data_IF_950664905557
#
_entry.id   IF_950664905557
#
_cell.length_a   1.000
_cell.length_b   1.000
_cell.length_c   1.000
_cell.angle_alpha   90.00
_cell.angle_beta   90.00
_cell.angle_gamma   90.00
#
_symmetry.space_group_name_H-M   'P 1'
#
loop_
_entity.id
_entity.type
_entity.pdbx_description
1 polymer ?
#
# COMPACT_ATOMS: atom_id res chain seq x y z
N UNK A 1 -11.53 -5.00 -3.88
CA UNK A 1 -10.57 -3.93 -2.60
C UNK A 1 -11.59 -4.06 -1.44
N UNK A 2 -10.88 -4.72 -0.44
CA UNK A 2 -11.55 -4.78 1.34
C UNK A 2 -11.35 -3.37 1.67
N UNK A 3 -12.74 -2.66 2.75
CA UNK A 3 -12.28 -1.30 2.94
C UNK A 3 -11.67 -1.08 4.48
N UNK A 4 -11.53 -2.40 4.61
CA UNK A 4 -10.31 -2.55 6.04
C UNK A 4 -9.49 -3.09 6.30
N UNK A 5 -8.44 -3.65 5.14
CA UNK A 5 -7.35 -3.67 5.39
C UNK A 5 -6.93 -2.62 3.79
N UNK A 6 -5.72 -1.66 4.52
CA UNK A 6 -5.12 -0.87 3.60
C UNK A 6 -3.94 -1.71 2.55
N UNK A 7 -4.13 -0.52 1.39
CA UNK A 7 -2.69 -1.34 0.34
C UNK A 7 -2.37 -0.16 1.01
N UNK A 8 -0.81 -0.78 0.77
CA UNK A 8 0.45 0.14 1.32
C UNK A 8 1.69 -0.46 0.09
N UNK A 9 2.24 0.99 0.31
CA UNK A 9 3.34 0.58 -0.74
C UNK A 9 4.28 1.83 0.60
N UNK A 10 5.07 1.33 1.01
CA UNK A 10 5.96 2.16 1.76
C UNK A 10 6.74 3.17 1.98
N UNK A 11 7.32 3.66 0.20
CA UNK A 11 7.37 4.79 -0.35
C UNK A 11 6.93 5.50 -0.45
N UNK A 12 5.18 5.45 -0.88
CA UNK A 12 4.04 6.41 -0.74
C UNK A 12 3.46 6.50 0.22
N UNK A 13 2.87 5.24 1.52
CA UNK A 13 2.08 5.80 2.22
C UNK A 13 2.01 4.91 3.16
N UNK A 14 3.18 4.67 3.41
CA UNK A 14 3.62 3.84 4.85
C UNK A 14 3.16 3.92 6.31
N UNK A 15 2.49 5.68 6.80
CA UNK A 15 1.23 5.80 7.12
C UNK A 15 0.72 4.72 7.85
N UNK A 16 -0.77 4.76 6.55
CA UNK A 16 -1.83 3.57 6.17
C UNK A 16 -1.28 2.34 6.74
N UNK A 17 -0.20 1.89 7.23
CA UNK A 17 0.30 0.61 7.98
C UNK A 17 0.13 0.67 9.19
N UNK A 18 -0.41 1.93 10.00
CA UNK A 18 -0.98 1.90 11.16
C UNK A 18 -2.23 2.01 11.20
N UNK A 19 -3.02 2.31 10.24
CA UNK A 19 -4.83 2.15 10.26
C UNK A 19 -4.93 0.67 9.47
N UNK A 20 -4.82 -0.27 10.08
CA UNK A 20 -5.30 -1.79 9.79
C UNK A 20 -6.33 -2.41 11.13
N UNK A 21 -7.07 -1.87 10.72
CA UNK A 21 -8.27 -2.77 11.97
C UNK A 21 -8.05 -4.26 11.85
N UNK A 22 -7.93 -5.18 10.94
CA UNK A 22 -7.51 -6.59 11.14
C UNK A 22 -6.35 -7.27 10.99
N UNK A 23 -5.25 -6.03 11.46
CA UNK A 23 -4.33 -6.29 11.25
C UNK A 23 -3.04 -6.76 10.18
N UNK A 24 -3.87 -7.03 8.88
CA UNK A 24 -3.73 -7.45 7.86
C UNK A 24 -3.34 -6.07 7.18
N UNK A 25 -2.05 -6.09 5.91
CA UNK A 25 -2.03 -5.16 5.12
C UNK A 25 -2.05 -5.83 3.63
N UNK A 26 -2.72 -5.30 2.65
CA UNK A 26 -2.54 -5.61 1.56
C UNK A 26 -1.53 -4.75 0.71
N UNK A 27 -0.87 -5.47 -0.31
CA UNK A 27 0.02 -4.60 -1.18
C UNK A 27 -0.32 -4.68 -2.49
N UNK A 28 0.53 -3.66 -3.51
CA UNK A 28 -0.37 -3.34 -4.88
C UNK A 28 0.72 -5.02 -5.76
N UNK A 29 0.29 -5.32 -6.58
CA UNK A 29 0.96 -5.84 -7.41
C UNK A 29 2.72 -5.78 -8.05
N UNK A 30 3.29 -6.52 -8.06
CA UNK A 30 4.67 -6.14 -8.20
C UNK A 30 5.13 -5.32 -9.26
N UNK A 31 3.73 -4.96 -10.39
CA UNK A 31 4.28 -4.05 -11.97
C UNK A 31 3.84 -3.28 -11.60
N UNK A 32 3.12 -2.71 -10.74
CA UNK A 32 2.06 -1.93 -10.06
C UNK A 32 3.03 -0.86 -8.92
N UNK A 33 3.49 -1.81 -8.22
CA UNK A 33 4.47 -0.87 -7.36
C UNK A 33 5.73 -0.43 -8.20
N UNK A 34 6.16 -0.71 -9.54
CA UNK A 34 7.45 -0.43 -9.33
C UNK A 34 7.08 0.88 -9.95
N UNK A 35 6.04 0.52 -11.10
CA UNK A 35 5.31 1.98 -11.83
C UNK A 35 4.95 3.15 -10.72
N UNK A 36 4.35 2.83 -10.19
CA UNK A 36 4.03 4.02 -8.88
C UNK A 36 5.61 4.46 -8.16
N UNK A 37 6.29 3.94 -7.96
CA UNK A 37 7.24 4.14 -7.03
C UNK A 37 8.47 4.83 -8.50
N UNK A 38 8.35 4.18 -9.90
CA UNK A 38 9.17 5.29 -10.67
C UNK A 38 8.32 6.58 -11.37
N UNK A 39 7.49 6.88 -11.08
CA UNK A 39 6.31 7.82 -11.09
C UNK A 39 6.23 8.98 -10.05
N UNK A 40 6.64 8.08 -8.53
CA UNK A 40 6.64 9.03 -7.30
C UNK A 40 8.29 10.05 -7.76
N UNK A 41 8.16 11.19 -8.19
CA UNK A 41 9.06 12.25 -8.13
C UNK A 41 9.37 13.05 -7.02
#
# INVERSE_FOLDING_TARGET
>A
MDADVPLVVPEVNAADAKNRPRGVIANPNCTTIQMVVAVRI
#
